data_IF_937715614077
#
_entry.id   IF_937715614077
#
_cell.length_a   1.000
_cell.length_b   1.000
_cell.length_c   1.000
_cell.angle_alpha   90.00
_cell.angle_beta   90.00
_cell.angle_gamma   90.00
#
_symmetry.space_group_name_H-M   'P 1'
#
loop_
_entity.id
_entity.type
_entity.pdbx_description
1 polymer ?
#
# COMPACT_ATOMS: atom_id res chain seq x y z
N UNK A 1 -0.67 37.16 36.37
CA UNK A 1 -1.66 35.51 35.73
C UNK A 1 -2.29 35.87 34.04
N UNK A 2 -3.09 36.26 33.95
CA UNK A 2 -4.03 36.91 32.58
C UNK A 2 -2.97 36.40 31.22
N UNK A 3 -2.01 37.84 31.31
CA UNK A 3 -0.71 37.57 30.28
C UNK A 3 -0.65 36.89 30.46
N UNK A 4 0.35 35.66 30.96
CA UNK A 4 0.91 34.62 31.09
C UNK A 4 0.10 33.10 30.68
N UNK A 5 -1.25 32.94 30.83
CA UNK A 5 -2.16 32.53 30.33
C UNK A 5 -2.59 32.89 28.93
N UNK A 6 -2.45 33.87 28.04
CA UNK A 6 -3.20 34.18 27.03
C UNK A 6 -1.50 34.32 26.33
N UNK A 7 -0.52 34.66 26.84
CA UNK A 7 0.82 33.50 26.40
C UNK A 7 1.25 32.14 25.78
N UNK A 8 0.82 31.54 27.07
CA UNK A 8 0.63 30.23 26.69
C UNK A 8 -0.39 29.30 25.64
N UNK A 9 -1.90 30.38 25.77
CA UNK A 9 -2.60 29.98 24.62
C UNK A 9 -2.13 29.87 23.27
N UNK A 10 -1.74 31.17 22.87
CA UNK A 10 -0.74 31.85 22.03
C UNK A 10 -0.12 30.82 21.51
N UNK A 11 1.00 30.33 22.37
CA UNK A 11 2.29 29.31 21.94
C UNK A 11 1.36 28.08 21.58
N UNK A 12 0.44 27.51 22.35
CA UNK A 12 0.04 26.45 22.23
C UNK A 12 -1.17 26.60 20.88
N UNK A 13 -1.37 27.32 20.42
CA UNK A 13 -2.33 27.60 19.08
C UNK A 13 -1.13 27.52 18.01
N UNK A 14 -0.26 28.13 18.15
CA UNK A 14 0.96 28.69 17.28
C UNK A 14 1.38 27.52 16.99
N UNK A 15 2.03 26.18 17.74
CA UNK A 15 2.33 25.00 17.91
C UNK A 15 1.17 24.21 16.79
N UNK A 16 0.32 24.06 17.80
CA UNK A 16 -0.50 23.17 16.68
C UNK A 16 -0.43 23.45 14.96
N UNK A 17 -0.98 24.95 14.60
CA UNK A 17 -1.06 25.36 13.05
C UNK A 17 0.76 24.93 12.64
N UNK A 18 1.28 24.78 13.43
CA UNK A 18 2.84 24.55 12.71
C UNK A 18 2.87 23.16 12.66
N UNK A 19 2.47 22.33 13.43
CA UNK A 19 2.45 20.85 13.54
C UNK A 19 1.22 20.61 12.04
N UNK A 20 0.45 20.95 12.03
CA UNK A 20 -0.87 20.86 10.82
C UNK A 20 0.03 21.17 9.48
N UNK A 21 0.23 22.54 9.43
CA UNK A 21 1.33 22.75 8.54
C UNK A 21 2.46 22.17 7.91
N UNK A 22 3.22 21.53 9.00
CA UNK A 22 4.25 20.43 8.44
C UNK A 22 3.54 19.00 7.73
N UNK A 23 2.47 18.87 8.47
CA UNK A 23 2.25 17.21 8.00
C UNK A 23 1.53 17.53 6.56
N UNK A 24 0.57 18.63 6.25
CA UNK A 24 0.00 19.13 5.25
C UNK A 24 1.30 19.76 4.08
N UNK A 25 2.39 20.07 4.40
CA UNK A 25 3.45 19.78 3.07
C UNK A 25 4.45 18.76 2.82
N UNK A 26 4.54 17.91 4.22
CA UNK A 26 4.69 16.67 4.08
C UNK A 26 3.63 15.44 2.98
N UNK A 27 2.59 15.79 3.43
CA UNK A 27 1.61 15.10 2.48
C UNK A 27 1.21 15.53 1.30
N UNK A 28 1.80 16.70 0.93
CA UNK A 28 1.72 17.39 -0.54
C UNK A 28 2.86 17.05 -1.34
N UNK A 29 4.13 17.14 -0.54
CA UNK A 29 5.17 16.26 -1.51
C UNK A 29 5.15 14.60 -1.31
N UNK A 30 4.39 14.18 -0.82
CA UNK A 30 4.48 12.72 -1.30
C UNK A 30 2.95 12.04 -1.95
N UNK A 31 1.97 13.24 -2.53
CA UNK A 31 1.29 12.91 -3.23
C UNK A 31 1.00 13.10 -4.39
N UNK A 32 2.88 13.61 -4.92
CA UNK A 32 2.89 14.07 -6.08
C UNK A 32 2.69 12.89 -6.97
N UNK A 33 1.79 12.74 -7.97
CA UNK A 33 0.98 11.80 -8.63
C UNK A 33 2.47 10.55 -9.33
N UNK A 34 2.89 9.82 -9.00
CA UNK A 34 3.78 8.97 -9.59
C UNK A 34 3.74 9.31 -10.90
N UNK A 35 4.33 9.49 -11.92
CA UNK A 35 4.27 10.26 -12.92
C UNK A 35 3.65 9.21 -13.95
N UNK A 36 2.18 9.19 -14.27
CA UNK A 36 1.64 8.28 -15.06
C UNK A 36 2.36 7.83 -16.56
N UNK A 37 2.92 6.84 -16.02
CA UNK A 37 3.78 6.72 -17.97
C UNK A 37 2.67 5.95 -18.15
N UNK A 38 2.19 6.57 -19.40
CA UNK A 38 0.97 6.52 -20.12
C UNK A 38 1.68 5.30 -20.87
N UNK A 39 1.33 4.08 -20.46
CA UNK A 39 1.43 2.62 -20.59
C UNK A 39 0.40 3.05 -21.61
N UNK A 40 1.28 2.72 -23.27
CA UNK A 40 0.40 2.55 -24.60
C UNK A 40 0.03 0.43 -24.39
N UNK A 41 -0.84 0.43 -23.84
CA UNK A 41 -1.18 -1.07 -23.90
C UNK A 41 -1.50 -1.38 -25.20
N UNK A 42 -0.37 -2.09 -26.02
CA UNK A 42 -1.26 -2.29 -27.12
C UNK A 42 -2.36 -3.53 -27.62
N UNK A 43 -3.44 -3.02 -27.99
CA UNK A 43 -4.43 -4.26 -28.19
C UNK A 43 -4.04 -5.27 -27.62
N UNK A 44 -5.20 -5.94 -27.10
CA UNK A 44 -4.34 -7.57 -26.54
C UNK A 44 -5.59 -8.13 -27.97
N UNK A 45 -4.54 -8.39 -28.67
CA UNK A 45 -4.50 -9.96 -29.92
C UNK A 45 -4.51 -10.86 -29.38
N UNK A 46 -5.58 -11.70 -29.14
CA UNK A 46 -5.72 -13.05 -28.59
C UNK A 46 -5.90 -12.66 -27.20
N UNK A 47 -7.54 -13.36 -26.95
CA UNK A 47 -7.82 -14.21 -25.35
C UNK A 47 -7.22 -14.91 -25.28
N UNK A 48 -6.52 -15.18 -23.94
CA UNK A 48 -5.72 -16.78 -23.08
C UNK A 48 -4.33 -15.84 -22.81
N UNK A 49 -3.73 -14.77 -23.70
CA UNK A 49 -2.18 -14.69 -22.84
C UNK A 49 -2.71 -13.69 -21.75
N UNK A 50 -1.50 -13.98 -20.84
CA UNK A 50 -1.36 -13.49 -19.77
C UNK A 50 -0.01 -12.51 -20.08
N UNK A 51 -0.13 -10.82 -19.79
CA UNK A 51 1.15 -10.28 -20.23
C UNK A 51 1.89 -10.04 -19.64
N UNK A 52 3.52 -10.50 -19.71
CA UNK A 52 4.35 -10.73 -19.23
C UNK A 52 5.02 -9.47 -18.31
N UNK A 53 5.01 -9.49 -17.37
CA UNK A 53 5.43 -7.74 -16.77
C UNK A 53 6.60 -7.99 -16.74
N UNK A 54 6.87 -6.38 -17.23
CA UNK A 54 8.48 -6.23 -17.21
C UNK A 54 8.99 -6.44 -15.76
N UNK A 55 10.28 -7.28 -15.37
CA UNK A 55 10.74 -7.77 -14.51
C UNK A 55 11.18 -6.38 -13.39
N UNK A 56 10.76 -6.34 -11.92
CA UNK A 56 11.40 -5.02 -11.53
C UNK A 56 12.73 -5.52 -11.73
N UNK A 57 13.91 -4.36 -10.82
CA UNK A 57 15.11 -4.76 -10.75
C UNK A 57 15.38 -5.02 -9.62
N UNK A 58 16.05 -5.98 -9.03
CA UNK A 58 16.54 -6.54 -7.98
C UNK A 58 15.70 -5.48 -6.73
N UNK A 59 14.99 -6.07 -5.94
CA UNK A 59 14.96 -6.02 -5.02
C UNK A 59 15.12 -7.58 -4.03
N UNK A 60 16.04 -7.61 -2.81
CA UNK A 60 15.85 -8.74 -2.46
C UNK A 60 15.42 -10.27 -2.60
N UNK A 61 15.82 -11.42 -3.33
CA UNK A 61 15.28 -12.40 -3.12
C UNK A 61 14.38 -12.95 -1.65
N UNK A 62 12.99 -13.17 -1.81
CA UNK A 62 12.36 -13.78 -0.97
C UNK A 62 12.53 -14.98 -1.56
N UNK A 63 12.82 -16.72 -0.63
CA UNK A 63 12.89 -17.74 -1.17
C UNK A 63 11.83 -18.10 -2.22
N UNK A 64 11.89 -19.21 -3.14
CA UNK A 64 10.17 -19.16 -4.01
C UNK A 64 9.15 -19.98 -3.31
N UNK A 65 8.05 -18.90 -2.82
CA UNK A 65 7.23 -19.72 -2.39
C UNK A 65 7.00 -20.72 -3.36
N UNK A 66 7.34 -21.79 -3.05
CA UNK A 66 6.80 -23.25 -4.14
C UNK A 66 5.33 -23.56 -3.22
N UNK A 67 4.53 -22.63 -5.04
CA UNK A 67 3.03 -22.70 -5.03
C UNK A 67 2.95 -24.42 -5.57
N UNK A 68 1.95 -24.62 -4.43
CA UNK A 68 2.08 -26.01 -4.72
C UNK A 68 0.19 -25.86 -5.59
N UNK A 69 0.50 -26.60 -6.42
CA UNK A 69 -0.64 -26.90 -7.53
C UNK A 69 -1.57 -26.62 -7.70
N UNK A 70 -2.19 -25.50 -8.43
CA UNK A 70 -3.83 -24.99 -8.85
C UNK A 70 -4.35 -24.49 -7.17
N UNK A 71 -5.47 -24.07 -7.83
CA UNK A 71 -6.20 -22.97 -7.05
C UNK A 71 -6.96 -24.30 -6.08
N UNK A 72 -7.11 -24.62 -4.74
CA UNK A 72 -7.80 -25.58 -4.14
C UNK A 72 -9.36 -24.72 -3.64
N UNK A 73 -9.85 -25.12 -4.41
CA UNK A 73 -11.38 -24.82 -4.36
C UNK A 73 -11.57 -25.24 -2.54
N UNK A 74 -11.31 -26.71 -2.19
CA UNK A 74 -11.84 -27.20 -0.95
C UNK A 74 -11.14 -25.53 0.12
N UNK A 75 -10.19 -25.14 0.03
CA UNK A 75 -9.61 -24.27 1.02
C UNK A 75 -10.26 -22.63 1.18
N UNK A 76 -10.96 -22.45 -0.56
CA UNK A 76 -11.36 -21.63 -0.51
C UNK A 76 -12.82 -21.57 0.05
N UNK A 77 -13.91 -22.58 -0.13
CA UNK A 77 -14.54 -22.87 0.28
C UNK A 77 -14.55 -22.87 2.10
N UNK A 78 -13.88 -23.42 2.70
CA UNK A 78 -13.37 -23.69 3.86
C UNK A 78 -13.41 -22.06 4.53
N UNK A 79 -12.28 -21.14 3.54
CA UNK A 79 -12.02 -19.90 4.22
C UNK A 79 -13.30 -18.97 4.05
N UNK A 80 -14.42 -19.24 3.42
CA UNK A 80 -16.26 -18.57 3.25
C UNK A 80 -16.87 -18.95 4.15
N UNK A 81 -16.67 -20.25 4.83
CA UNK A 81 -16.81 -20.88 5.87
C UNK A 81 -16.53 -19.66 7.34
N UNK A 82 -15.21 -19.24 7.35
CA UNK A 82 -14.80 -18.80 8.09
C UNK A 82 -13.81 -20.09 9.13
N UNK A 83 -13.59 -20.84 8.12
CA UNK A 83 -12.47 -21.73 8.89
C UNK A 83 -10.91 -21.22 8.70
N UNK A 84 -10.04 -21.86 9.70
CA UNK A 84 -8.89 -20.99 9.69
C UNK A 84 -7.66 -21.54 9.19
N UNK A 85 -6.97 -20.92 8.34
CA UNK A 85 -6.13 -21.63 7.50
C UNK A 85 -5.04 -21.95 7.91
N UNK A 86 -5.28 -23.10 8.42
CA UNK A 86 -4.12 -23.96 8.96
C UNK A 86 -2.79 -24.93 7.58
N UNK A 87 -1.26 -24.36 8.07
CA UNK A 87 -0.40 -24.82 7.36
C UNK A 87 -0.56 -26.53 7.06
N UNK A 88 -0.79 -26.89 5.97
CA UNK A 88 -0.87 -28.01 5.62
C UNK A 88 0.33 -28.94 6.29
N UNK A 89 0.76 -29.62 7.63
CA UNK A 89 1.50 -30.11 7.83
C UNK A 89 1.69 -31.55 6.60
N UNK A 90 2.96 -31.10 6.33
CA UNK A 90 3.73 -31.99 5.75
C UNK A 90 4.87 -32.29 6.38
#
# INVERSE_FOLDING_TARGET
MRILRLLAAGVSAGASILVIGFVCADRLAHTAPSPVARIVLPEPSATGSIPVQPKPVAAVKPAPAKIPNGFDTERLNALMRGDPILPSKR
#
